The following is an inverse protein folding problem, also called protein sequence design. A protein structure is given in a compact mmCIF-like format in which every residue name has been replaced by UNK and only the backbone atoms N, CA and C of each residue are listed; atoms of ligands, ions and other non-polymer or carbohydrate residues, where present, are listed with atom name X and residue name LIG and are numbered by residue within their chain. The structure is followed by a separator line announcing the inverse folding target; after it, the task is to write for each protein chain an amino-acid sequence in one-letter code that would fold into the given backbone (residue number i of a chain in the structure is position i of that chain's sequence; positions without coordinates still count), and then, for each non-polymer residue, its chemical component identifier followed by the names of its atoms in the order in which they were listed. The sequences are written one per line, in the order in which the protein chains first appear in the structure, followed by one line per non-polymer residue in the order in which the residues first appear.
data_IF_402852305384
#
_entry.id   IF_402852305384
#
_cell.length_a   1.000
_cell.length_b   1.000
_cell.length_c   1.000
_cell.angle_alpha   90.00
_cell.angle_beta   90.00
_cell.angle_gamma   90.00
#
_symmetry.space_group_name_H-M   'P 1'
#
loop_
_entity.id
_entity.type
_entity.pdbx_description
1 polymer ?
#
# COMPACT_ATOMS: atom_id res chain seq x y z
N UNK A 1 -26.03 -8.09 -7.86
CA UNK A 1 -26.02 -7.99 -9.37
C UNK A 1 -24.51 -7.37 -9.88
N UNK A 2 -24.04 -8.17 -10.68
CA UNK A 2 -22.82 -7.22 -11.22
C UNK A 2 -23.07 -6.05 -11.72
N UNK A 3 -22.04 -5.58 -11.70
CA UNK A 3 -22.26 -4.24 -11.99
C UNK A 3 -20.31 -3.83 -12.38
N UNK A 4 -20.25 -2.14 -13.41
CA UNK A 4 -19.57 -1.56 -13.75
C UNK A 4 -19.66 -0.40 -13.09
N UNK A 5 -18.93 0.42 -12.13
CA UNK A 5 -18.26 1.94 -12.28
C UNK A 5 -18.12 2.17 -13.72
N UNK A 6 -18.32 3.44 -14.17
CA UNK A 6 -17.86 4.10 -15.85
C UNK A 6 -16.67 4.93 -15.70
N UNK A 7 -16.23 5.38 -14.22
CA UNK A 7 -15.11 5.72 -14.02
C UNK A 7 -14.46 5.88 -12.66
N UNK A 8 -13.64 6.17 -12.61
CA UNK A 8 -13.03 5.58 -11.36
C UNK A 8 -13.55 6.99 -9.83
N UNK A 9 -13.44 7.96 -10.48
CA UNK A 9 -13.73 9.14 -9.23
C UNK A 9 -14.97 9.20 -8.82
N UNK A 10 -14.97 10.21 -7.98
CA UNK A 10 -16.06 9.64 -6.62
C UNK A 10 -17.23 10.90 -6.79
N UNK A 11 -16.99 11.52 -7.82
CA UNK A 11 -18.01 12.56 -8.31
C UNK A 11 -18.49 12.03 -9.75
N UNK A 12 -17.72 11.02 -10.83
CA UNK A 12 -18.12 10.63 -11.57
C UNK A 12 -19.17 9.30 -11.75
N UNK A 13 -20.62 9.88 -10.68
CA UNK A 13 -21.40 8.67 -10.63
C UNK A 13 -22.07 8.00 -12.26
N UNK A 14 -21.73 7.09 -12.79
CA UNK A 14 -22.33 6.20 -13.24
C UNK A 14 -21.87 4.74 -13.27
N UNK A 15 -22.80 3.66 -13.77
CA UNK A 15 -23.17 2.88 -13.51
C UNK A 15 -23.52 1.53 -14.48
N UNK A 16 -23.48 0.82 -14.73
CA UNK A 16 -23.75 -0.34 -15.96
C UNK A 16 -24.36 -1.53 -15.56
N UNK A 17 -25.41 -2.06 -15.59
CA UNK A 17 -25.84 -2.73 -15.09
C UNK A 17 -27.04 -3.39 -15.59
N UNK A 18 -27.44 -4.66 -15.89
CA UNK A 18 -28.35 -5.56 -16.45
C UNK A 18 -28.73 -4.65 -18.15
N UNK A 19 -27.67 -4.41 -18.89
CA UNK A 19 -27.76 -4.08 -19.68
C UNK A 19 -27.77 -2.27 -20.09
N UNK A 20 -28.00 -1.89 -18.87
CA UNK A 20 -27.95 -0.27 -18.97
C UNK A 20 -27.48 0.89 -18.06
N UNK A 21 -27.25 1.89 -18.94
CA UNK A 21 -26.39 2.68 -17.77
C UNK A 21 -27.02 3.63 -17.41
N UNK A 22 -26.84 3.70 -15.76
CA UNK A 22 -27.44 4.37 -14.53
C UNK A 22 -26.82 6.22 -14.74
N UNK A 23 -27.22 7.03 -14.24
CA UNK A 23 -26.68 8.44 -13.97
C UNK A 23 -27.16 9.20 -13.02
N UNK A 24 -28.32 8.97 -12.45
CA UNK A 24 -29.08 9.86 -12.16
C UNK A 24 -29.77 8.84 -10.55
N UNK A 25 -29.67 8.00 -10.93
CA UNK A 25 -30.72 6.42 -9.82
C UNK A 25 -30.08 5.60 -10.10
N UNK A 26 -28.88 5.38 -9.00
CA UNK A 26 -28.20 3.71 -8.91
C UNK A 26 -29.33 2.81 -8.07
N UNK A 27 -29.45 1.61 -9.54
CA UNK A 27 -30.27 0.34 -8.71
C UNK A 27 -29.91 0.15 -7.25
N UNK A 28 -30.84 -0.49 -6.78
CA UNK A 28 -30.15 -1.58 -5.37
C UNK A 28 -29.84 -2.70 -5.38
N UNK A 29 -29.13 -3.13 -4.75
CA UNK A 29 -28.41 -4.53 -4.83
C UNK A 29 -27.41 -5.10 -5.59
N UNK A 30 -26.71 -3.86 -5.73
CA UNK A 30 -25.21 -4.23 -6.04
C UNK A 30 -24.18 -4.84 -5.59
N UNK A 31 -23.95 -5.76 -5.71
CA UNK A 31 -23.13 -6.83 -5.00
C UNK A 31 -21.47 -7.23 -5.48
N UNK A 32 -20.96 -6.65 -6.64
CA UNK A 32 -20.14 -7.25 -6.72
C UNK A 32 -19.53 -7.01 -8.48
N UNK A 33 -18.55 -6.08 -8.58
CA UNK A 33 -17.59 -5.54 -10.07
C UNK A 33 -16.17 -5.84 -9.78
N UNK A 34 -15.64 -5.52 -10.83
CA UNK A 34 -14.23 -5.53 -10.88
C UNK A 34 -13.61 -4.95 -10.07
N UNK A 35 -13.37 -3.62 -9.35
CA UNK A 35 -12.37 -3.29 -8.42
C UNK A 35 -13.08 -2.04 -7.77
N UNK A 36 -13.05 -1.27 -6.40
CA UNK A 36 -13.26 -0.87 -5.88
C UNK A 36 -12.98 0.50 -6.67
N UNK A 37 -13.97 1.85 -6.70
CA UNK A 37 -14.10 3.45 -6.80
C UNK A 37 -14.49 4.29 -6.42
N UNK A 38 -14.30 5.18 -6.05
CA UNK A 38 -14.97 6.21 -5.28
C UNK A 38 -16.12 6.21 -5.07
N UNK A 39 -17.38 6.29 -6.11
CA UNK A 39 -18.74 6.06 -6.03
C UNK A 39 -19.51 4.97 -5.52
N UNK A 40 -18.73 3.85 -4.79
CA UNK A 40 -19.31 3.02 -4.31
C UNK A 40 -19.48 3.19 -2.58
N UNK A 41 -20.46 3.13 -2.21
CA UNK A 41 -20.36 2.94 -0.80
C UNK A 41 -20.82 2.10 -0.21
N UNK A 42 -21.53 0.76 -0.76
CA UNK A 42 -21.94 0.05 0.00
C UNK A 42 -20.57 -1.11 0.85
N UNK A 43 -21.06 -1.27 1.70
CA UNK A 43 -19.52 -2.09 2.32
C UNK A 43 -19.38 -3.65 1.85
N UNK A 44 -20.87 -3.94 1.21
CA UNK A 44 -20.95 -5.09 1.19
C UNK A 44 -20.70 -6.15 -0.51
N UNK A 45 -20.30 -4.93 -1.60
CA UNK A 45 -19.44 -5.45 -2.68
C UNK A 45 -18.27 -5.78 -2.81
N UNK A 46 -18.83 -6.67 -3.40
CA UNK A 46 -17.10 -7.90 -3.59
C UNK A 46 -16.67 -7.28 -4.91
N UNK A 47 -15.67 -7.74 -5.21
CA UNK A 47 -14.68 -6.87 -6.18
C UNK A 47 -13.97 -7.75 -7.03
N UNK A 48 -13.49 -8.54 -8.05
CA UNK A 48 -13.24 -9.56 -9.11
C UNK A 48 -11.34 -9.31 -8.87
N UNK A 49 -11.02 -8.03 -8.98
CA UNK A 49 -10.00 -7.81 -9.00
C UNK A 49 -8.88 -8.43 -7.89
N UNK A 50 -9.53 -8.20 -6.62
CA UNK A 50 -9.05 -8.60 -5.48
C UNK A 50 -8.47 -10.57 -5.87
N UNK A 51 -9.74 -11.33 -6.17
CA UNK A 51 -9.79 -12.86 -6.18
C UNK A 51 -8.73 -13.28 -7.05
N UNK A 52 -8.72 -12.25 -8.46
CA UNK A 52 -7.86 -12.81 -9.47
C UNK A 52 -6.18 -12.31 -9.20
N UNK A 53 -6.09 -11.97 -8.11
CA UNK A 53 -4.67 -11.68 -7.34
C UNK A 53 -4.15 -10.12 -7.57
N UNK A 54 -4.89 -8.87 -8.68
CA UNK A 54 -4.29 -8.16 -9.28
C UNK A 54 -4.40 -8.24 -10.78
N UNK A 55 -4.63 -9.44 -11.48
CA UNK A 55 -4.57 -9.50 -12.85
C UNK A 55 -5.16 -8.09 -13.38
N UNK A 56 -5.06 -7.35 -14.71
CA UNK A 56 -5.67 -6.83 -15.28
C UNK A 56 -6.75 -7.75 -15.69
N UNK A 57 -8.04 -6.94 -16.66
CA UNK A 57 -9.28 -7.58 -17.52
C UNK A 57 -8.19 -8.03 -18.55
N UNK A 58 -7.37 -8.14 -19.04
CA UNK A 58 -6.97 -8.82 -20.36
C UNK A 58 -6.51 -10.11 -19.68
N UNK A 59 -5.42 -10.38 -18.80
CA UNK A 59 -5.28 -11.23 -17.91
C UNK A 59 -6.24 -12.29 -17.72
N UNK A 60 -6.89 -11.82 -16.84
CA UNK A 60 -8.30 -12.41 -16.56
C UNK A 60 -9.64 -12.60 -17.33
N UNK A 61 -9.11 -12.33 -18.69
CA UNK A 61 -10.48 -12.71 -19.73
C UNK A 61 -10.16 -14.06 -19.95
N UNK A 62 -11.21 -14.52 -20.17
CA UNK A 62 -11.72 -16.23 -20.63
C UNK A 62 -11.13 -16.13 -22.19
N UNK A 63 -10.76 -17.28 -22.65
CA UNK A 63 -10.42 -17.67 -24.46
C UNK A 63 -11.44 -16.92 -25.10
N UNK A 64 -12.57 -17.10 -24.95
CA UNK A 64 -13.65 -16.97 -25.61
C UNK A 64 -14.08 -15.42 -25.88
N UNK A 65 -13.96 -14.57 -24.92
CA UNK A 65 -13.82 -13.21 -24.87
C UNK A 65 -12.56 -12.25 -25.34
N UNK A 66 -11.50 -13.04 -25.68
CA UNK A 66 -10.23 -12.31 -25.36
C UNK A 66 -10.08 -11.51 -26.73
N UNK A 67 -10.84 -11.86 -27.69
CA UNK A 67 -10.42 -11.10 -28.80
C UNK A 67 -12.02 -9.52 -29.12
N UNK A 68 -12.75 -9.82 -28.86
CA UNK A 68 -13.65 -8.90 -28.46
C UNK A 68 -13.53 -7.55 -27.22
N UNK A 69 -12.54 -8.38 -26.08
CA UNK A 69 -11.70 -7.51 -25.54
C UNK A 69 -10.81 -6.60 -25.71
N UNK A 70 -9.99 -7.25 -26.58
CA UNK A 70 -8.81 -6.00 -27.27
C UNK A 70 -9.13 -5.76 -28.18
N UNK A 71 -10.53 -6.11 -28.81
CA UNK A 71 -11.08 -5.12 -29.73
C UNK A 71 -11.78 -3.46 -29.18
N UNK A 72 -12.44 -4.02 -28.19
CA UNK A 72 -12.35 -2.90 -27.10
C UNK A 72 -11.66 -2.25 -26.37
N UNK A 73 -10.50 -2.91 -26.29
CA UNK A 73 -9.53 -2.15 -25.14
C UNK A 73 -8.55 -1.48 -25.80
N UNK A 74 -8.56 -1.50 -27.96
CA UNK A 74 -8.28 -0.85 -28.56
C UNK A 74 -8.66 0.92 -28.57
N UNK A 75 -9.93 0.57 -28.66
CA UNK A 75 -10.98 1.47 -29.12
C UNK A 75 -10.87 2.47 -27.87
N UNK A 76 -11.13 1.70 -26.76
CA UNK A 76 -10.56 2.90 -25.51
C UNK A 76 -9.13 3.78 -25.29
N UNK A 77 -8.63 2.67 -25.95
CA UNK A 77 -6.93 3.19 -25.72
C UNK A 77 -7.03 4.36 -26.37
N UNK A 78 -7.37 4.38 -27.86
CA UNK A 78 -7.66 5.66 -29.01
C UNK A 78 -8.41 6.84 -28.33
N UNK A 79 -9.39 6.43 -27.42
CA UNK A 79 -10.25 7.44 -26.71
C UNK A 79 -9.25 8.32 -25.78
N UNK A 80 -8.57 7.93 -24.98
CA UNK A 80 -7.88 8.67 -24.26
C UNK A 80 -6.35 9.31 -25.04
N UNK A 81 -6.11 8.48 -25.92
CA UNK A 81 -5.07 8.96 -26.80
C UNK A 81 -5.44 10.15 -27.58
N UNK A 82 -6.80 10.47 -27.68
CA UNK A 82 -7.15 11.52 -28.55
C UNK A 82 -7.86 12.73 -27.52
N UNK A 83 -8.11 12.22 -25.86
CA UNK A 83 -8.34 13.68 -25.13
C UNK A 83 -6.99 13.74 -24.96
N UNK A 84 -5.51 13.33 -24.55
CA UNK A 84 -4.18 13.83 -24.40
C UNK A 84 -3.99 14.81 -25.39
N UNK A 85 -3.91 14.08 -26.62
CA UNK A 85 -3.75 14.88 -27.60
C UNK A 85 -4.74 16.79 -27.62
N UNK A 86 -5.69 16.44 -26.98
CA UNK A 86 -6.60 17.70 -27.29
C UNK A 86 -6.37 18.38 -25.81
N UNK A 87 -5.78 17.65 -25.25
CA UNK A 87 -5.68 18.22 -23.63
C UNK A 87 -6.62 18.77 -22.94
N UNK A 88 -7.28 17.51 -22.71
CA UNK A 88 -8.56 17.56 -22.00
C UNK A 88 -7.85 16.18 -20.80
N UNK A 89 -8.30 17.08 -19.51
CA UNK A 89 -8.12 16.44 -18.78
C UNK A 89 -9.08 15.50 -17.81
N UNK A 90 -8.59 14.67 -18.04
CA UNK A 90 -9.30 12.91 -17.26
C UNK A 90 -10.05 13.43 -15.88
N UNK A 91 -8.70 14.28 -15.12
CA UNK A 91 -9.01 14.41 -14.01
C UNK A 91 -10.39 15.65 -13.59
N UNK A 92 -10.15 16.15 -14.23
CA UNK A 92 -12.09 17.44 -14.57
C UNK A 92 -12.82 16.72 -14.74
N UNK A 93 -12.91 15.70 -16.19
CA UNK A 93 -14.01 15.28 -16.87
C UNK A 93 -13.88 13.79 -16.85
N UNK A 94 -15.70 13.69 -16.39
CA UNK A 94 -16.10 11.94 -16.96
C UNK A 94 -15.59 11.42 -17.96
N UNK A 95 -15.36 10.50 -18.02
CA UNK A 95 -14.82 9.48 -19.01
C UNK A 95 -16.14 9.03 -20.07
N UNK A 96 -17.34 8.72 -19.41
CA UNK A 96 -18.12 8.64 -19.98
C UNK A 96 -19.03 9.51 -20.65
N UNK A 97 -18.79 10.48 -20.07
CA UNK A 97 -19.37 12.25 -21.01
C UNK A 97 -18.78 12.02 -22.09
N UNK A 98 -17.28 11.65 -22.69
CA UNK A 98 -16.69 12.24 -24.01
C UNK A 98 -16.34 10.94 -24.46
N UNK A 99 -17.44 9.73 -24.32
CA UNK A 99 -17.53 8.89 -25.40
C UNK A 99 -18.53 8.49 -25.67
N UNK A 100 -19.20 7.95 -27.03
CA UNK A 100 -20.37 7.63 -27.71
C UNK A 100 -20.95 6.10 -26.64
N UNK A 101 -22.34 6.29 -25.96
CA UNK A 101 -23.08 5.40 -25.60
C UNK A 101 -23.00 3.77 -25.79
N UNK A 102 -23.14 3.83 -27.18
CA UNK A 102 -23.11 2.21 -27.67
C UNK A 102 -21.79 2.13 -27.39
N UNK A 103 -20.22 2.45 -27.44
CA UNK A 103 -18.99 1.71 -26.87
C UNK A 103 -19.29 1.53 -25.48
N UNK A 104 -19.82 2.42 -24.79
CA UNK A 104 -19.98 2.34 -23.08
C UNK A 104 -20.58 1.03 -22.50
N UNK A 105 -21.55 0.79 -23.65
CA UNK A 105 -22.58 -0.41 -23.42
C UNK A 105 -21.67 -1.34 -23.65
N UNK A 106 -21.17 -1.54 -25.19
CA UNK A 106 -20.30 -2.54 -25.72
C UNK A 106 -19.34 -2.89 -24.59
N UNK A 107 -18.36 -2.44 -24.23
CA UNK A 107 -17.29 -2.37 -23.29
C UNK A 107 -17.61 -3.09 -22.19
N UNK A 108 -18.85 -2.52 -21.33
CA UNK A 108 -18.95 -2.65 -19.97
C UNK A 108 -19.72 -4.19 -19.75
N UNK A 109 -20.63 -4.60 -21.17
CA UNK A 109 -20.66 -5.97 -21.04
C UNK A 109 -19.87 -6.50 -21.24
N UNK A 110 -18.91 -6.69 -21.94
CA UNK A 110 -17.61 -7.47 -21.70
C UNK A 110 -17.06 -7.75 -20.61
N UNK A 111 -16.51 -6.30 -20.40
CA UNK A 111 -16.45 -5.67 -18.53
C UNK A 111 -17.22 -6.73 -17.71
N UNK A 112 -18.44 -7.00 -17.88
CA UNK A 112 -19.18 -7.65 -17.08
C UNK A 112 -19.08 -8.94 -16.95
N UNK A 113 -18.95 -9.83 -18.35
CA UNK A 113 -18.84 -11.27 -18.57
C UNK A 113 -17.26 -11.41 -18.32
N UNK A 114 -16.07 -10.89 -18.03
CA UNK A 114 -15.09 -11.09 -17.25
C UNK A 114 -15.17 -10.88 -15.96
N UNK A 115 -15.59 -10.06 -14.89
CA UNK A 115 -15.77 -9.96 -14.23
C UNK A 115 -16.73 -11.00 -13.27
N UNK A 116 -17.80 -11.65 -14.18
CA UNK A 116 -18.44 -12.84 -13.67
C UNK A 116 -17.71 -14.31 -13.71
N UNK A 117 -16.94 -14.24 -15.28
CA UNK A 117 -15.73 -15.32 -15.04
C UNK A 117 -15.08 -15.61 -14.19
N UNK A 118 -14.13 -14.43 -13.26
CA UNK A 118 -13.29 -14.23 -12.41
C UNK A 118 -14.20 -14.87 -10.95
N UNK A 119 -15.68 -14.72 -10.78
CA UNK A 119 -16.45 -14.92 -9.53
C UNK A 119 -16.65 -16.19 -9.41
N UNK A 120 -16.91 -16.78 -10.69
CA UNK A 120 -17.26 -17.95 -10.81
C UNK A 120 -16.30 -19.25 -10.68
N UNK A 121 -14.78 -18.55 -11.25
CA UNK A 121 -13.77 -19.53 -11.36
C UNK A 121 -12.30 -19.60 -10.65
N UNK A 122 -12.55 -18.28 -10.10
CA UNK A 122 -11.45 -17.81 -9.01
C UNK A 122 -12.01 -17.85 -7.63
N UNK A 123 -11.21 -18.64 -6.52
CA UNK A 123 -11.75 -18.70 -5.41
C UNK A 123 -11.14 -17.11 -4.65
N UNK A 124 -11.84 -16.93 -3.50
CA UNK A 124 -11.61 -16.25 -2.65
C UNK A 124 -10.86 -15.79 -2.00
N UNK A 125 -9.66 -15.35 -1.97
CA UNK A 125 -8.31 -15.46 -0.79
C UNK A 125 -8.54 -15.13 0.67
N UNK A 126 -7.78 -16.07 1.04
CA UNK A 126 -8.71 -16.11 2.92
C UNK A 126 -8.04 -14.55 3.35
N UNK A 127 -7.52 -13.77 2.91
CA UNK A 127 -6.70 -12.64 2.96
C UNK A 127 -7.69 -11.26 2.84
N UNK A 128 -9.41 -11.89 1.69
CA UNK A 128 -9.91 -11.14 0.93
C UNK A 128 -10.33 -9.10 1.84
N UNK A 129 -10.39 -9.70 3.02
CA UNK A 129 -11.27 -8.65 3.93
C UNK A 129 -10.17 -7.93 4.26
N UNK A 130 -8.94 -8.30 4.86
CA UNK A 130 -8.06 -7.04 4.44
C UNK A 130 -7.30 -6.56 3.57
N UNK A 131 -7.21 -7.49 2.49
CA UNK A 131 -7.06 -6.43 0.91
C UNK A 131 -7.80 -5.68 0.51
N UNK A 132 -9.43 -6.14 0.43
CA UNK A 132 -10.28 -4.87 0.60
C UNK A 132 -10.20 -3.61 1.27
N UNK A 133 -10.20 -3.46 2.50
CA UNK A 133 -9.93 -2.55 3.12
C UNK A 133 -8.56 -1.97 3.16
N UNK A 134 -7.25 -2.70 2.58
CA UNK A 134 -6.13 -1.93 2.23
C UNK A 134 -6.54 -0.94 1.07
N UNK A 135 -7.16 -1.60 0.29
CA UNK A 135 -7.20 -1.20 -1.55
C UNK A 135 -8.48 0.10 -1.33
N UNK A 136 -8.93 0.05 -0.15
CA UNK A 136 -9.88 1.27 0.05
C UNK A 136 -9.11 2.60 0.36
N UNK A 137 -7.95 2.02 1.45
CA UNK A 137 -6.82 3.61 1.79
C UNK A 137 -6.55 3.47 0.96
N UNK A 138 -5.71 2.75 -0.04
CA UNK A 138 -4.44 3.33 -1.04
C UNK A 138 -5.17 3.95 -2.26
N UNK A 139 -6.45 3.72 -2.04
CA UNK A 139 -7.32 4.90 -2.98
C UNK A 139 -7.40 6.07 -2.44
N UNK A 140 -8.23 6.33 -1.30
CA UNK A 140 -8.37 7.63 -0.72
C UNK A 140 -6.47 7.96 -1.08
N UNK A 141 -5.56 7.46 -0.76
CA UNK A 141 -3.95 8.05 -1.17
C UNK A 141 -3.73 8.27 -2.62
N UNK A 142 -4.56 7.90 -3.64
CA UNK A 142 -4.50 8.15 -5.01
C UNK A 142 -5.13 8.81 -5.27
N UNK A 143 -6.42 9.86 -4.68
CA UNK A 143 -6.59 10.86 -5.00
C UNK A 143 -6.68 11.71 -4.13
N UNK A 144 -5.84 12.23 -3.08
CA UNK A 144 -5.26 13.21 -2.61
C UNK A 144 -3.78 13.44 -3.29
N UNK A 145 -4.01 14.57 -3.77
CA UNK A 145 -2.44 15.10 -4.74
C UNK A 145 -1.52 15.18 -3.32
N UNK A 146 -0.62 15.21 -3.24
CA UNK A 146 0.92 15.37 -1.91
C UNK A 146 0.86 16.86 -2.50
N UNK A 147 1.01 17.73 -1.61
CA UNK A 147 1.60 19.08 -1.29
C UNK A 147 2.98 18.93 -1.87
N UNK A 148 3.17 19.51 -2.90
CA UNK A 148 4.77 19.28 -3.31
C UNK A 148 5.22 20.88 -3.89
N UNK A 149 6.18 21.36 -3.07
CA UNK A 149 7.18 22.80 -3.61
C UNK A 149 8.19 23.12 -3.01
N UNK A 150 8.76 23.52 -4.08
CA UNK A 150 10.55 24.23 -3.66
C UNK A 150 10.84 25.15 -3.23
N UNK A 151 9.60 25.95 -2.67
CA UNK A 151 9.66 26.70 -1.12
C UNK A 151 10.40 26.32 -0.52
N UNK A 152 11.38 27.20 0.15
CA UNK A 152 12.36 26.91 1.19
C UNK A 152 13.26 26.06 0.79
N UNK A 153 13.46 25.46 -0.32
CA UNK A 153 13.97 24.24 -0.31
C UNK A 153 15.70 24.50 -1.54
N UNK A 154 15.89 25.78 -1.28
CA UNK A 154 16.98 26.15 -2.06
C UNK A 154 18.24 25.73 -2.35
N UNK A 155 18.38 25.03 -0.86
CA UNK A 155 19.72 24.41 -1.28
C UNK A 155 20.04 23.01 -2.07
N UNK A 156 18.57 22.53 -2.03
CA UNK A 156 18.44 21.17 -3.37
C UNK A 156 19.04 22.04 -4.87
N UNK A 157 18.37 23.36 -5.24
CA UNK A 157 18.65 23.63 -6.62
C UNK A 157 20.07 23.94 -7.06
N UNK A 158 20.75 24.04 -5.99
CA UNK A 158 22.57 24.25 -6.42
C UNK A 158 23.20 23.63 -7.02
N UNK A 159 23.25 22.42 -7.02
CA UNK A 159 23.50 21.04 -7.52
C UNK A 159 22.70 20.50 -8.79
N UNK A 160 23.57 20.76 -9.95
CA UNK A 160 22.81 20.44 -10.91
C UNK A 160 22.01 19.13 -11.20
N UNK A 161 22.32 17.64 -10.46
CA UNK A 161 21.98 16.46 -10.84
C UNK A 161 20.16 16.63 -9.58
N UNK A 162 20.59 17.43 -8.36
CA UNK A 162 19.49 17.47 -7.20
C UNK A 162 18.44 18.13 -8.43
N UNK A 163 18.59 19.32 -8.74
CA UNK A 163 17.28 20.39 -9.41
C UNK A 163 16.72 19.89 -10.89
N UNK A 164 17.46 19.04 -11.18
CA UNK A 164 16.92 18.21 -12.61
C UNK A 164 15.92 17.35 -11.91
N UNK A 165 16.48 16.42 -10.85
CA UNK A 165 15.43 15.20 -10.55
C UNK A 165 14.31 16.27 -9.23
N UNK A 166 14.58 17.43 -8.63
CA UNK A 166 13.53 18.07 -7.74
C UNK A 166 12.45 18.74 -9.02
N UNK A 167 13.16 19.41 -10.23
CA UNK A 167 12.13 20.06 -11.37
C UNK A 167 11.25 18.64 -11.89
N UNK A 168 11.95 17.78 -12.42
CA UNK A 168 11.27 16.50 -13.06
C UNK A 168 10.27 16.15 -11.88
N UNK A 169 10.19 15.96 -10.54
CA UNK A 169 9.25 15.39 -9.25
C UNK A 169 8.01 16.70 -9.48
N UNK A 170 8.32 18.32 -9.38
CA UNK A 170 8.16 19.38 -9.39
C UNK A 170 6.36 19.25 -10.68
N UNK A 171 6.95 18.78 -11.60
CA UNK A 171 6.51 18.71 -12.87
C UNK A 171 5.64 17.46 -13.23
N UNK A 172 5.93 16.48 -12.51
CA UNK A 172 5.98 15.16 -12.54
C UNK A 172 3.94 14.85 -11.85
N UNK A 173 3.54 13.67 -12.19
CA UNK A 173 2.45 12.89 -10.70
C UNK A 173 2.45 13.55 -9.54
N UNK A 174 1.03 14.61 -9.43
CA UNK A 174 1.56 14.61 -7.59
C UNK A 174 0.61 13.44 -6.35
N UNK A 175 0.31 12.27 -7.14
CA UNK A 175 -0.30 11.91 -6.34
C UNK A 175 0.43 10.46 -6.03
N UNK A 176 -0.21 9.89 -5.54
CA UNK A 176 0.86 8.05 -5.10
C UNK A 176 -0.03 7.28 -5.59
N UNK A 177 0.23 6.19 -6.64
CA UNK A 177 -0.66 5.01 -7.32
C UNK A 177 0.25 3.87 -6.46
N UNK A 178 -0.33 3.48 -5.60
CA UNK A 178 0.57 2.11 -5.01
C UNK A 178 -0.11 1.30 -6.27
N UNK A 179 0.53 -0.17 -5.99
CA UNK A 179 0.59 -1.20 -6.29
C UNK A 179 0.80 -2.71 -5.29
N UNK A 180 -0.76 -2.71 -5.41
CA UNK A 180 -1.13 -3.76 -4.03
C UNK A 180 -0.42 -4.99 -4.20
N UNK A 181 -0.42 -5.47 -5.54
CA UNK A 181 0.23 -6.82 -6.12
C UNK A 181 1.40 -6.55 -6.32
N UNK A 182 2.02 -5.40 -6.61
CA UNK A 182 3.03 -4.76 -7.04
C UNK A 182 4.32 -6.22 -7.06
N UNK A 183 4.62 -6.30 -5.60
CA UNK A 183 5.53 -7.42 -4.94
C UNK A 183 4.58 -8.76 -4.28
N UNK A 184 5.68 -9.72 -4.32
CA UNK A 184 4.81 -11.06 -4.29
C UNK A 184 5.29 -11.10 -2.80
N UNK A 185 5.41 -10.73 -1.76
CA UNK A 185 5.72 -10.37 -0.62
C UNK A 185 4.44 -9.42 0.27
N UNK A 186 3.51 -8.69 -0.86
CA UNK A 186 2.89 -7.80 -0.58
C UNK A 186 3.16 -6.61 0.08
N UNK A 187 4.22 -5.64 0.39
CA UNK A 187 5.28 -4.85 0.33
C UNK A 187 4.11 -4.16 -0.74
N UNK A 188 3.98 -2.87 -0.57
CA UNK A 188 4.10 -1.67 -1.47
C UNK A 188 5.02 -1.31 -3.07
N UNK A 189 4.39 -1.45 -4.09
CA UNK A 189 4.79 -0.68 -5.25
C UNK A 189 4.13 0.24 -5.62
N UNK A 190 4.41 0.70 -6.50
CA UNK A 190 4.20 2.39 -7.11
C UNK A 190 4.36 1.95 -8.91
N UNK A 191 2.62 2.49 -9.25
CA UNK A 191 2.71 1.92 -10.81
C UNK A 191 3.88 3.44 -11.64
N UNK A 192 4.19 3.09 -12.77
CA UNK A 192 5.29 3.80 -13.46
C UNK A 192 4.46 5.42 -13.34
N UNK A 193 3.13 6.06 -13.49
CA UNK A 193 3.02 7.59 -13.39
C UNK A 193 2.82 7.83 -12.48
N UNK A 194 2.96 7.08 -10.87
CA UNK A 194 3.20 7.65 -9.55
C UNK A 194 3.79 8.49 -9.42
N UNK A 195 3.64 9.11 -8.39
CA UNK A 195 5.09 9.96 -7.46
C UNK A 195 5.49 9.12 -6.94
N UNK A 196 7.28 9.30 -6.54
CA UNK A 196 8.11 7.88 -6.53
C UNK A 196 8.21 7.93 -4.90
N UNK A 197 7.06 8.20 -4.28
CA UNK A 197 7.33 8.14 -2.85
C UNK A 197 8.09 7.17 -1.89
N UNK A 198 8.11 6.00 -2.50
CA UNK A 198 9.19 4.84 -1.41
C UNK A 198 10.38 4.53 -2.27
N UNK A 199 11.00 5.33 -2.93
CA UNK A 199 12.41 4.82 -3.90
C UNK A 199 12.79 6.70 -3.73
N UNK A 200 12.45 7.50 -3.39
CA UNK A 200 12.94 9.20 -3.12
C UNK A 200 14.00 9.44 -2.22
N UNK A 201 14.98 9.65 -2.67
CA UNK A 201 15.94 10.29 -1.84
C UNK A 201 15.91 10.88 -0.60
N UNK A 202 16.55 11.00 0.11
CA UNK A 202 16.25 11.56 1.25
C UNK A 202 16.14 13.40 1.50
N UNK A 203 17.22 13.43 0.71
CA UNK A 203 17.20 15.22 0.26
C UNK A 203 15.63 15.50 0.05
N UNK A 204 15.56 15.04 -1.43
CA UNK A 204 14.50 15.30 -2.30
C UNK A 204 12.85 15.01 -1.13
N UNK A 205 13.16 14.76 -0.44
CA UNK A 205 11.99 14.72 0.86
C UNK A 205 11.68 15.76 1.17
N UNK A 206 12.46 17.01 1.40
CA UNK A 206 12.55 18.18 1.62
C UNK A 206 11.53 18.86 1.05
N UNK A 207 10.99 18.63 -0.75
CA UNK A 207 9.81 19.54 -1.39
C UNK A 207 8.35 19.20 -0.68
N UNK A 208 8.29 17.69 -0.16
CA UNK A 208 7.03 17.01 0.25
C UNK A 208 6.59 17.51 1.23
N UNK A 209 5.25 18.69 1.58
CA UNK A 209 4.71 19.20 2.93
C UNK A 209 3.57 19.15 2.94
N UNK A 210 3.18 19.38 4.46
CA UNK A 210 1.67 18.87 4.56
C UNK A 210 0.77 19.46 4.11
N UNK A 211 -0.43 19.19 4.30
CA UNK A 211 -1.48 20.45 3.97
C UNK A 211 -2.16 20.50 4.64
N UNK A 212 -1.80 20.36 6.15
CA UNK A 212 -2.24 20.87 7.53
C UNK A 212 -0.89 21.39 7.62
N UNK A 213 -0.42 21.34 8.91
CA UNK A 213 0.68 21.97 9.96
C UNK A 213 1.72 21.11 9.71
N UNK A 214 1.70 19.75 10.17
CA UNK A 214 2.93 18.65 10.62
C UNK A 214 2.08 17.27 9.55
N UNK A 215 3.49 16.81 9.10
CA UNK A 215 3.82 15.66 9.27
C UNK A 215 3.93 15.01 10.49
N UNK A 216 3.43 13.71 11.16
CA UNK A 216 4.02 12.78 11.63
C UNK A 216 4.15 11.25 11.20
N UNK A 217 5.59 11.04 11.67
CA UNK A 217 5.79 9.75 11.19
C UNK A 217 5.94 8.63 12.02
N UNK A 218 5.25 7.66 12.02
CA UNK A 218 5.02 6.67 12.75
C UNK A 218 6.16 5.23 12.06
N UNK A 219 7.15 4.82 12.82
CA UNK A 219 7.72 3.89 12.41
C UNK A 219 8.47 2.89 13.65
N UNK A 220 8.18 1.38 13.43
CA UNK A 220 8.48 0.39 14.16
C UNK A 220 10.26 0.18 14.49
N UNK A 221 10.12 -0.12 15.92
CA UNK A 221 12.05 0.27 15.95
C UNK A 221 12.37 -1.53 15.62
N UNK A 222 13.03 -1.70 14.64
CA UNK A 222 13.33 -2.91 14.08
C UNK A 222 12.26 -3.42 13.56
N UNK A 223 11.20 -3.17 13.03
CA UNK A 223 9.66 -3.85 12.42
C UNK A 223 9.94 -5.14 12.13
N UNK A 224 11.09 -5.89 11.02
CA UNK A 224 11.11 -7.36 11.15
C UNK A 224 11.72 -8.22 12.03
N UNK A 225 12.90 -7.31 12.85
CA UNK A 225 12.97 -8.22 13.93
C UNK A 225 11.90 -8.36 14.77
N UNK A 226 11.12 -7.28 15.32
CA UNK A 226 10.06 -7.19 16.12
C UNK A 226 9.04 -8.74 15.95
N UNK A 227 8.73 -8.88 14.23
CA UNK A 227 8.11 -9.44 13.62
C UNK A 227 8.47 -10.83 13.61
N UNK A 228 9.76 -11.39 13.78
CA UNK A 228 10.73 -12.44 13.49
C UNK A 228 10.03 -13.23 15.19
N UNK A 229 10.03 -11.99 16.03
CA UNK A 229 10.13 -12.95 17.30
C UNK A 229 8.60 -13.15 17.81
N UNK A 230 7.63 -12.14 17.02
CA UNK A 230 6.21 -12.30 16.94
C UNK A 230 6.11 -14.07 16.10
N UNK A 231 6.39 -14.16 15.08
CA UNK A 231 6.36 -15.39 14.52
C UNK A 231 6.83 -16.22 15.25
N UNK A 232 7.62 -16.01 16.44
CA UNK A 232 8.07 -18.04 17.39
C UNK A 232 7.28 -17.50 19.00
N UNK A 233 6.43 -16.29 18.93
CA UNK A 233 5.65 -16.26 20.26
C UNK A 233 6.26 -15.67 21.01
N UNK A 234 7.55 -14.88 20.90
CA UNK A 234 7.87 -14.60 22.02
C UNK A 234 7.99 -13.07 22.29
N UNK A 235 7.97 -12.62 23.72
CA UNK A 235 7.48 -11.44 24.18
C UNK A 235 8.53 -10.24 23.40
N UNK A 236 7.46 -9.20 23.28
CA UNK A 236 8.65 -8.09 22.59
C UNK A 236 9.04 -6.99 23.56
N UNK A 237 10.36 -6.94 23.38
CA UNK A 237 11.44 -6.15 24.05
C UNK A 237 10.62 -4.56 23.99
N UNK A 238 10.32 -3.58 25.29
CA UNK A 238 10.13 -2.40 25.28
C UNK A 238 11.02 -1.48 25.06
N UNK A 239 12.86 -1.66 25.25
CA UNK A 239 13.78 -1.22 24.27
C UNK A 239 13.75 -0.97 22.85
N UNK A 240 15.22 -0.63 22.50
CA UNK A 240 15.47 -0.85 20.99
C UNK A 240 16.07 -2.32 20.96
N UNK A 241 15.18 -2.54 19.96
CA UNK A 241 15.06 -4.33 19.54
C UNK A 241 16.85 -4.37 19.35
N UNK A 242 17.78 -3.72 18.59
CA UNK A 242 19.48 -3.54 18.33
C UNK A 242 20.44 -3.52 19.72
N UNK A 243 20.04 -2.68 20.37
CA UNK A 243 20.37 -2.43 21.86
C UNK A 243 20.14 -3.50 22.64
N UNK A 244 18.90 -4.25 22.99
CA UNK A 244 18.65 -5.10 23.48
C UNK A 244 19.03 -6.46 23.25
N UNK A 245 19.11 -6.49 22.17
CA UNK A 245 20.02 -7.77 20.96
C UNK A 245 21.31 -7.90 21.50
N UNK A 246 22.42 -6.58 21.48
CA UNK A 246 23.33 -6.64 22.25
C UNK A 246 23.83 -7.12 23.53
N UNK A 247 22.79 -6.81 24.18
CA UNK A 247 22.79 -7.13 25.65
C UNK A 247 22.26 -8.84 26.45
N UNK A 248 21.18 -9.22 25.09
CA UNK A 248 20.88 -9.92 25.95
C UNK A 248 20.97 -11.55 24.85
N UNK A 249 21.26 -11.28 23.49
CA UNK A 249 21.57 -12.08 22.49
C UNK A 249 22.94 -12.34 22.17
N UNK A 250 23.87 -11.35 21.84
CA UNK A 250 25.05 -11.73 21.59
C UNK A 250 25.89 -11.40 22.74
N UNK A 251 25.61 -10.58 23.66
CA UNK A 251 26.32 -10.59 25.32
C UNK A 251 28.11 -9.67 24.68
N UNK A 252 28.25 -9.04 23.73
CA UNK A 252 29.22 -8.18 23.75
C UNK A 252 28.80 -6.60 23.67
N UNK A 253 29.47 -5.99 24.24
CA UNK A 253 29.12 -4.48 24.97
C UNK A 253 29.82 -3.82 23.99
N UNK A 254 30.73 -3.89 23.30
CA UNK A 254 31.80 -3.03 22.27
C UNK A 254 30.97 -2.99 20.60
N UNK A 255 29.95 -3.74 20.64
CA UNK A 255 29.28 -3.50 19.20
C UNK A 255 28.35 -2.25 19.67
N UNK A 256 28.10 -1.26 18.43
CA UNK A 256 27.92 -0.32 18.28
C UNK A 256 26.01 -0.66 17.48
N UNK A 257 24.99 0.03 17.69
CA UNK A 257 23.96 -0.08 17.34
C UNK A 257 23.52 -0.73 15.63
N UNK A 258 24.54 0.11 14.77
CA UNK A 258 24.38 -0.04 13.53
C UNK A 258 24.66 -1.32 13.20
N UNK A 259 26.22 -1.59 13.93
CA UNK A 259 26.75 -3.08 13.55
C UNK A 259 25.77 -4.16 14.05
N UNK A 260 24.76 -4.00 14.95
CA UNK A 260 24.24 -4.97 15.18
C UNK A 260 22.86 -5.52 14.45
N UNK A 261 22.75 -4.54 14.39
CA UNK A 261 21.30 -4.25 12.80
C UNK A 261 21.82 -4.69 11.90
N UNK A 262 23.25 -4.89 11.26
CA UNK A 262 24.18 -5.09 10.08
C UNK A 262 24.20 -6.60 9.93
N UNK A 263 24.95 -7.43 11.40
CA UNK A 263 25.25 -8.47 12.01
C UNK A 263 23.06 -9.03 11.54
N UNK A 264 22.40 -9.13 12.05
CA UNK A 264 20.70 -8.99 12.33
C UNK A 264 20.73 -9.51 10.96
N UNK A 265 20.32 -8.28 10.23
CA UNK A 265 20.30 -9.07 8.81
C UNK A 265 21.05 -9.61 7.50
N UNK A 266 22.12 -9.82 7.83
CA UNK A 266 23.24 -10.98 7.31
C UNK A 266 22.90 -11.78 8.08
N UNK A 267 23.08 -12.22 9.63
CA UNK A 267 22.10 -13.31 9.60
C UNK A 267 21.10 -13.83 9.56
N UNK A 268 19.94 -13.26 9.54
CA UNK A 268 18.33 -13.48 8.80
C UNK A 268 18.44 -13.72 7.32
N UNK A 269 18.91 -13.09 6.19
CA UNK A 269 18.98 -13.05 5.06
C UNK A 269 19.84 -13.98 4.36
N UNK A 270 20.69 -15.01 4.79
CA UNK A 270 22.08 -15.79 4.71
C UNK A 270 23.14 -15.48 4.35
N UNK A 271 23.97 -14.06 5.00
CA UNK A 271 24.71 -13.62 4.21
C UNK A 271 26.15 -14.93 5.57
N UNK A 272 27.27 -14.93 5.01
CA UNK A 272 28.15 -15.99 5.66
C UNK A 272 28.58 -16.00 6.85
N UNK A 273 28.23 -15.50 7.87
CA UNK A 273 28.15 -15.23 9.31
C UNK A 273 27.51 -16.31 10.14
N UNK A 274 27.95 -17.34 9.87
CA UNK A 274 27.28 -18.40 10.66
C UNK A 274 27.92 -18.52 12.37
N UNK A 275 26.42 -18.31 13.02
CA UNK A 275 26.92 -18.54 14.36
C UNK A 275 27.07 -17.32 15.63
N UNK A 276 26.77 -16.14 14.82
CA UNK A 276 27.21 -15.19 16.05
C UNK A 276 25.37 -15.04 16.89
N UNK A 277 23.98 -15.47 16.20
CA UNK A 277 22.91 -15.35 17.03
C UNK A 277 22.68 -16.83 17.69
N UNK A 278 23.03 -16.74 18.96
CA UNK A 278 22.41 -18.17 19.46
C UNK A 278 20.92 -18.52 19.27
N UNK A 279 20.74 -19.79 19.12
CA UNK A 279 19.63 -20.52 18.72
C UNK A 279 18.41 -20.20 19.93
N UNK A 280 18.91 -20.04 20.93
CA UNK A 280 17.91 -20.01 22.05
C UNK A 280 17.02 -18.43 22.20
N UNK A 281 17.20 -17.70 21.15
CA UNK A 281 16.73 -16.25 21.05
C UNK A 281 16.21 -16.00 20.01
N UNK A 282 16.01 -16.35 18.41
CA UNK A 282 16.36 -16.37 17.43
C UNK A 282 16.27 -17.52 16.36
N UNK A 283 15.20 -18.44 16.67
CA UNK A 283 15.13 -20.19 15.76
C UNK A 283 14.45 -19.94 14.03
N UNK A 284 15.49 -19.82 13.05
CA UNK A 284 14.96 -19.96 12.02
C UNK A 284 14.16 -20.87 11.66
N UNK A 285 14.34 -22.72 12.17
CA UNK A 285 13.88 -23.51 12.00
C UNK A 285 12.41 -23.60 12.71
N UNK A 286 12.16 -22.95 13.87
CA UNK A 286 10.41 -22.69 14.27
C UNK A 286 9.67 -22.29 13.82
N UNK A 287 10.25 -20.82 12.97
CA UNK A 287 9.67 -20.01 12.20
C UNK A 287 9.33 -21.01 10.77
N UNK A 288 10.23 -21.69 10.43
CA UNK A 288 9.65 -22.05 9.03
C UNK A 288 9.07 -23.20 9.19
N UNK A 289 9.12 -24.60 10.50
CA UNK A 289 8.29 -25.33 10.84
C UNK A 289 7.01 -24.79 10.91
N UNK A 290 6.60 -23.91 11.74
CA UNK A 290 4.90 -23.34 11.98
C UNK A 290 4.47 -22.58 10.87
N UNK A 291 5.40 -21.76 9.64
CA UNK A 291 4.87 -20.76 8.49
C UNK A 291 5.51 -21.67 7.30
N UNK A 292 6.16 -22.46 7.15
CA UNK A 292 6.43 -22.95 5.81
C UNK A 292 5.37 -24.44 5.68
N UNK A 293 4.52 -24.81 4.96
CA UNK A 293 4.41 -25.68 4.71
C UNK A 293 4.12 -26.30 3.11
N UNK A 294 4.63 -27.31 2.46
CA UNK A 294 4.32 -27.97 1.15
C UNK A 294 4.61 -26.74 0.47
N UNK A 295 5.89 -25.73 0.16
CA UNK A 295 6.17 -25.33 -0.83
C UNK A 295 5.60 -23.68 -0.89
N UNK A 296 4.80 -23.53 0.37
CA UNK A 296 3.83 -22.13 0.53
C UNK A 296 4.36 -21.83 2.04
N UNK A 297 4.49 -21.00 2.16
CA UNK A 297 4.83 -19.26 3.25
C UNK A 297 3.08 -19.37 3.40
N UNK A 298 2.53 -19.55 4.74
CA UNK A 298 1.43 -18.86 4.96
C UNK A 298 1.81 -17.48 6.42
N UNK A 299 1.31 -16.76 6.08
CA UNK A 299 1.48 -15.60 7.20
C UNK A 299 0.25 -15.53 8.22
N UNK A 300 0.37 -15.25 9.23
CA UNK A 300 -1.00 -14.82 10.00
C UNK A 300 -1.63 -13.72 9.95
N UNK A 301 -1.59 -13.40 8.71
CA UNK A 301 -2.76 -12.36 7.87
C UNK A 301 -3.41 -13.23 6.74
N UNK A 302 -3.22 -14.82 6.88
CA UNK A 302 -3.79 -15.85 5.95
C UNK A 302 -3.49 -15.15 4.31
N UNK A 303 -2.31 -14.63 4.49
CA UNK A 303 -1.78 -14.89 2.99
C UNK A 303 -1.02 -15.79 2.80
N UNK A 304 -1.27 -16.60 1.67
CA UNK A 304 -0.36 -17.60 0.79
C UNK A 304 0.11 -17.63 0.18
N UNK A 305 1.74 -17.74 0.10
CA UNK A 305 2.76 -17.41 -1.12
C UNK A 305 3.30 -18.80 -1.55
N UNK A 306 3.53 -19.22 -2.84
CA UNK A 306 4.35 -20.24 -3.43
C UNK A 306 5.44 -20.14 -3.35
N UNK A 307 6.47 -21.15 -2.82
CA UNK A 307 8.06 -19.81 -2.63
C UNK A 307 8.87 -21.07 -2.32
N UNK A 308 10.37 -21.33 -2.65
CA UNK A 308 11.30 -22.33 -2.47
C UNK A 308 11.86 -21.96 -0.74
N UNK A 309 12.04 -23.07 -0.38
CA UNK A 309 12.41 -23.09 1.03
C UNK A 309 13.69 -22.17 1.30
N UNK A 310 14.51 -21.58 0.46
CA UNK A 310 15.71 -21.24 1.04
C UNK A 310 15.26 -19.31 0.85
N UNK A 311 14.18 -19.18 0.56
CA UNK A 311 13.57 -17.98 0.42
C UNK A 311 12.33 -17.81 1.47
N UNK A 312 11.72 -18.59 2.08
CA UNK A 312 10.62 -18.56 2.69
C UNK A 312 10.36 -18.19 4.53
N UNK A 313 11.81 -18.43 4.96
CA UNK A 313 12.27 -17.37 5.89
C UNK A 313 11.88 -15.97 5.53
N UNK A 314 12.28 -15.39 4.64
CA UNK A 314 12.44 -14.27 3.89
C UNK A 314 11.27 -13.26 4.03
N UNK A 315 9.96 -14.38 3.08
CA UNK A 315 9.30 -14.19 2.92
C UNK A 315 7.95 -13.97 3.75
N UNK A 316 8.03 -15.09 4.82
CA UNK A 316 7.48 -14.85 6.13
C UNK A 316 7.15 -13.75 7.18
N UNK A 317 8.59 -13.23 7.14
CA UNK A 317 9.18 -11.99 7.72
C UNK A 317 8.33 -10.75 7.24
N UNK A 318 8.59 -10.50 5.48
CA UNK A 318 9.00 -9.84 5.54
C UNK A 318 7.26 -9.17 5.02
N UNK A 319 6.63 -10.68 4.61
CA UNK A 319 5.23 -10.37 4.18
C UNK A 319 4.30 -10.00 5.36
N UNK A 320 4.37 -10.85 7.08
CA UNK A 320 3.53 -10.49 7.73
C UNK A 320 4.05 -9.01 8.28
N UNK A 321 5.26 -8.54 8.19
CA UNK A 321 5.61 -7.07 8.63
C UNK A 321 4.88 -5.93 7.56
N UNK A 322 4.42 -6.26 6.15
CA UNK A 322 3.57 -5.63 5.51
C UNK A 322 2.49 -5.66 5.56
N UNK A 323 1.65 -6.49 5.93
CA UNK A 323 0.60 -6.77 6.13
C UNK A 323 0.23 -6.09 7.59
N UNK A 324 1.20 -5.84 8.30
CA UNK A 324 0.64 -5.63 9.82
C UNK A 324 0.60 -4.26 9.61
N UNK A 325 1.74 -3.47 9.35
CA UNK A 325 1.50 -1.79 8.39
C UNK A 325 0.57 -1.53 7.80
N UNK A 326 0.17 -2.36 6.93
CA UNK A 326 -0.82 -1.87 6.24
C UNK A 326 -2.28 -1.81 7.08
N UNK A 327 -2.39 -3.21 7.46
CA UNK A 327 -3.59 -3.16 8.82
C UNK A 327 -3.53 -2.19 9.54
N UNK A 328 -2.46 -1.25 10.25
CA UNK A 328 -2.32 -0.55 11.10
C UNK A 328 -2.35 0.84 10.24
N UNK A 329 -2.10 1.20 9.36
CA UNK A 329 -2.62 2.24 8.52
C UNK A 329 -3.95 1.82 8.40
N UNK A 330 -4.79 0.91 7.72
CA UNK A 330 -6.49 0.89 8.00
C UNK A 330 -6.76 1.62 9.11
N UNK A 331 -6.60 0.67 10.57
CA UNK A 331 -6.64 0.75 11.14
C UNK A 331 -6.73 2.69 11.95
N UNK A 332 -5.93 3.16 11.68
CA UNK A 332 -5.97 4.49 11.67
C UNK A 332 -6.36 5.43 10.64
N UNK A 333 -6.54 5.05 9.57
CA UNK A 333 -7.40 5.79 8.50
C UNK A 333 -9.31 6.16 9.35
N UNK A 334 -9.62 4.91 9.89
CA UNK A 334 -10.70 4.30 10.06
C UNK A 334 -11.06 5.40 10.98
N UNK A 335 -9.87 5.33 12.74
CA UNK A 335 -9.99 6.31 13.45
C UNK A 335 -9.91 7.89 12.83
N UNK A 336 -9.46 8.05 12.23
CA UNK A 336 -9.25 10.02 11.23
C UNK A 336 -10.66 9.68 10.67
N UNK A 337 -11.58 8.66 10.25
CA UNK A 337 -12.67 9.23 9.33
C UNK A 337 -13.49 10.76 10.36
N UNK A 338 -13.71 11.71 9.13
CA UNK A 338 -14.35 12.57 9.45
C UNK A 338 -13.47 14.16 10.75
N UNK A 339 -11.94 13.79 10.41
CA UNK A 339 -11.07 14.49 11.03
C UNK A 339 -10.68 14.92 10.05
N UNK A 340 -9.58 16.09 9.98
CA UNK A 340 -8.78 16.93 9.15
C UNK A 340 -7.67 16.17 9.05
N UNK A 341 -7.25 15.81 10.03
CA UNK A 341 -5.61 14.62 9.58
C UNK A 341 -6.04 13.76 9.40
N UNK A 342 -5.34 13.13 8.19
CA UNK A 342 -5.34 11.89 7.26
C UNK A 342 -4.11 10.95 7.22
N UNK A 343 -4.16 9.59 7.03
CA UNK A 343 -3.11 9.27 6.03
C UNK A 343 -2.54 9.52 5.31
N UNK A 344 -1.33 10.23 5.13
CA UNK A 344 -0.92 10.72 3.81
C UNK A 344 -0.20 10.11 3.07
N UNK A 345 0.79 8.81 3.57
CA UNK A 345 1.40 7.71 2.86
C UNK A 345 2.24 6.89 3.54
N UNK A 346 2.34 5.83 2.74
CA UNK A 346 2.97 4.24 3.66
C UNK A 346 4.55 4.10 2.66
N UNK A 347 5.29 4.15 3.48
CA UNK A 347 6.83 3.76 2.89
C UNK A 347 7.39 2.89 4.09
N UNK A 348 7.28 1.50 3.49
CA UNK A 348 7.69 0.55 4.10
C UNK A 348 6.97 -0.02 5.52
N UNK A 349 7.35 0.06 6.67
CA UNK A 349 7.56 0.39 7.88
C UNK A 349 7.15 1.61 8.31
N UNK A 350 6.84 2.71 7.70
CA UNK A 350 6.53 3.98 7.98
C UNK A 350 5.40 4.38 7.72
N UNK A 351 4.34 4.62 8.58
CA UNK A 351 2.99 5.12 8.30
C UNK A 351 3.32 7.01 8.33
N UNK A 352 3.13 8.07 7.59
CA UNK A 352 3.54 9.71 7.80
C UNK A 352 1.38 9.88 7.81
N UNK A 353 1.57 10.56 8.60
CA UNK A 353 0.55 10.99 8.41
C UNK A 353 0.21 12.61 8.89
N UNK A 354 -0.64 13.22 7.79
CA UNK A 354 -0.76 14.89 7.54
C UNK A 354 -1.53 14.94 8.71
N UNK A 355 -1.21 16.39 9.61
CA UNK A 355 -1.64 16.40 11.04
C UNK A 355 -2.24 17.66 11.15
N UNK A 356 -3.28 18.22 11.35
CA UNK A 356 -4.02 19.50 12.32
C UNK A 356 -3.11 19.73 13.64
N UNK A 357 -3.15 21.01 13.58
CA UNK A 357 -3.10 21.31 14.47
C UNK A 357 -3.88 20.86 16.14
N UNK A 358 -4.79 21.51 15.52
CA UNK A 358 -6.11 21.78 16.61
C UNK A 358 -6.62 20.05 16.35
N UNK A 359 -5.77 18.41 16.21
CA UNK A 359 -6.43 17.62 16.61
C UNK A 359 -5.11 16.95 16.95
N UNK A 360 -3.51 17.35 17.22
CA UNK A 360 -2.57 17.06 18.07
C UNK A 360 -2.87 16.11 19.31
N UNK A 361 -3.74 16.56 19.65
CA UNK A 361 -3.93 15.26 20.95
C UNK A 361 -4.02 13.94 20.64
N UNK A 362 -4.61 13.37 19.13
CA UNK A 362 -5.03 12.25 19.01
C UNK A 362 -3.56 11.54 18.56
N UNK A 363 -2.56 11.71 18.50
CA UNK A 363 -1.41 11.26 18.34
C UNK A 363 -0.80 10.49 19.40
N UNK A 364 -0.83 10.80 20.92
CA UNK A 364 -1.65 9.63 21.70
C UNK A 364 -2.07 8.10 21.75
N UNK A 365 -3.38 8.43 20.58
CA UNK A 365 -4.29 7.26 21.05
C UNK A 365 -3.52 6.68 19.21
N UNK A 366 -2.99 7.44 18.44
CA UNK A 366 -2.86 7.11 16.69
C UNK A 366 -1.40 6.28 17.41
N UNK A 367 -0.46 6.80 18.28
CA UNK A 367 0.25 6.27 19.06
C UNK A 367 0.25 4.43 19.52
N UNK A 368 -0.33 4.56 20.11
CA UNK A 368 -0.85 3.47 20.63
C UNK A 368 -1.63 2.23 19.77
N UNK A 369 -2.43 2.74 19.01
CA UNK A 369 -2.89 2.20 17.85
C UNK A 369 -2.06 1.18 17.16
N UNK A 370 -0.65 2.05 16.33
CA UNK A 370 0.26 1.94 15.95
C UNK A 370 0.89 0.64 16.86
N UNK A 371 1.25 1.05 17.97
CA UNK A 371 2.07 0.17 18.71
C UNK A 371 1.54 -1.76 19.22
N UNK A 372 0.37 -1.02 19.25
CA UNK A 372 -0.64 -2.76 19.85
C UNK A 372 -0.72 -3.58 18.47
N UNK A 373 0.49 -4.29 18.36
CA UNK A 373 -0.03 -5.56 17.46
C UNK A 373 -0.38 -6.51 17.78
N UNK A 374 -0.61 -8.13 16.71
CA UNK A 374 -0.94 -9.17 17.55
C UNK A 374 0.55 -9.71 17.85
N UNK A 375 1.25 -9.28 17.89
CA UNK A 375 2.33 -9.81 17.87
C UNK A 375 3.05 -9.37 19.83
N UNK A 376 2.23 -8.52 20.17
CA UNK A 376 1.70 -7.66 21.49
C UNK A 376 2.95 -6.12 21.27
N UNK A 377 3.17 -5.33 22.01
CA UNK A 377 3.03 -4.12 21.53
C UNK A 377 4.86 -4.05 21.51
N UNK A 378 4.92 -2.98 20.00
CA UNK A 378 5.69 -3.01 19.51
C UNK A 378 6.46 -1.31 19.86
N UNK A 379 7.53 -1.62 19.93
CA UNK A 379 8.56 -0.03 20.28
C UNK A 379 8.37 1.11 18.96
N UNK A 380 7.70 2.23 19.14
CA UNK A 380 7.25 3.07 18.15
C UNK A 380 8.31 4.65 18.37
N UNK A 381 8.82 4.52 16.92
CA UNK A 381 9.43 5.85 16.92
C UNK A 381 8.47 6.69 16.42
N UNK A 382 8.22 8.16 17.02
CA UNK A 382 7.46 9.14 16.40
C UNK A 382 8.49 10.29 16.21
N UNK A 383 8.51 11.18 14.74
CA UNK A 383 9.11 11.90 14.61
C UNK A 383 7.43 13.10 13.87
N UNK A 384 7.85 13.95 14.16
CA UNK A 384 7.19 15.26 13.65
C UNK A 384 8.00 16.31 12.69
N UNK A 385 7.44 17.23 11.58
CA UNK A 385 8.11 18.25 10.81
C UNK A 385 7.18 18.71 9.79
N UNK A 386 7.75 19.97 9.74
CA UNK A 386 6.76 20.94 8.74
C UNK A 386 7.15 20.33 7.19
N UNK A 387 8.34 19.51 7.11
CA UNK A 387 8.79 18.62 5.66
C UNK A 387 8.83 17.20 5.98
N UNK A 388 9.15 16.65 4.83
CA UNK A 388 9.24 15.07 4.55
C UNK A 388 10.64 14.83 4.97
N UNK A 389 11.58 15.65 4.76
CA UNK A 389 13.01 15.44 5.13
C UNK A 389 13.61 15.97 6.27
N UNK A 390 12.71 17.18 7.34
CA UNK A 390 13.73 17.77 8.09
C UNK A 390 11.92 17.53 9.24
N UNK A 391 12.48 15.87 9.82
CA UNK A 391 11.43 15.33 10.88
C UNK A 391 12.19 15.44 12.04
N UNK A 392 11.88 15.83 13.52
CA UNK A 392 12.57 15.58 14.32
C UNK A 392 12.04 14.69 15.29
N UNK A 393 12.36 14.12 16.18
CA UNK A 393 11.74 12.94 17.49
C UNK A 393 10.53 13.82 17.88
N UNK A 394 9.88 13.17 18.01
CA UNK A 394 8.62 13.73 18.98
C UNK A 394 8.57 12.85 20.44
N UNK A 395 8.95 13.36 21.53
CA UNK A 395 8.95 12.90 22.47
C UNK A 395 6.83 13.01 22.88
N UNK A 396 6.16 11.59 23.06
CA UNK A 396 5.32 11.97 23.88
C UNK A 396 4.97 11.02 24.82
#
# INVERSE_FOLDING_TARGET
MIFQTLDDKSECVGIYVDGKLHFDALPSNLTRTWKYTGSITDPNVEYAWLRCGGQSLKQACPEELIEDWRRLQRRFEAYLKSFRIGKISMREHCFFDLVPKDFLHEFCDVKNKITQDVFDNYEKPANYDHLDRVQKLLYKIKYRDLNVSGANSKALFYQTHMRDRARKLLKGPLHIDYNLFGTVTGRLATHSNSFPILTMMRDLRKIVKPHNEWFISLDYNGAEVRTFLGLTGKRQPQEDIHEWNKINVIRKKDLSRDEMKTIFFAWLYGGTTQNVLKDSTYNKQEVLDRWYVDGKVKTPFDRSIIVDERKALNYVVQSTTADLVLHKAVVIDEFLEGKKSFVSHVVHDEIVLDMAEDERELIVDIKKIFSETRFGDYMVNLKAGKNYCDLEDLNL
#
